data_IF_774893660906
#
_entry.id   IF_774893660906
#
_cell.length_a   1.000
_cell.length_b   1.000
_cell.length_c   1.000
_cell.angle_alpha   90.00
_cell.angle_beta   90.00
_cell.angle_gamma   90.00
#
_symmetry.space_group_name_H-M   'P 1'
#
loop_
_entity.id
_entity.type
_entity.pdbx_description
1 polymer ?
#
# COMPACT_ATOMS: atom_id res chain seq x y z
N UNK A 1 19.55 -18.33 7.18
CA UNK A 1 18.91 -18.32 5.52
C UNK A 1 17.68 -17.77 5.32
N UNK A 2 17.34 -16.86 4.39
CA UNK A 2 15.77 -16.37 4.16
C UNK A 2 14.78 -17.41 3.44
N UNK A 3 13.63 -17.37 3.69
CA UNK A 3 12.90 -18.08 3.26
C UNK A 3 12.56 -17.33 1.49
N UNK A 4 12.79 -18.01 0.95
CA UNK A 4 12.46 -17.83 -0.35
C UNK A 4 10.80 -17.82 -1.31
N UNK A 5 10.49 -16.65 -1.37
CA UNK A 5 8.89 -16.63 -1.97
C UNK A 5 8.78 -15.71 -3.08
N UNK A 6 7.94 -15.73 -3.96
CA UNK A 6 7.85 -15.65 -5.40
C UNK A 6 6.69 -14.53 -5.30
N UNK A 7 6.80 -13.16 -5.85
CA UNK A 7 5.66 -12.17 -5.89
C UNK A 7 5.27 -11.49 -7.01
N UNK A 8 4.58 -11.01 -7.42
CA UNK A 8 4.40 -10.19 -8.05
C UNK A 8 3.70 -9.24 -8.33
N UNK A 9 3.18 -7.69 -8.69
CA UNK A 9 2.83 -6.29 -9.05
C UNK A 9 2.05 -6.23 -10.05
N UNK A 10 0.29 -6.30 -10.38
CA UNK A 10 -0.22 -5.98 -11.72
C UNK A 10 -1.15 -4.77 -10.81
N UNK A 11 -1.45 -4.29 -11.79
CA UNK A 11 -2.75 -3.36 -11.96
C UNK A 11 -2.28 -1.90 -10.81
N UNK A 12 -1.43 -1.62 -10.54
CA UNK A 12 -0.72 -0.33 -10.47
C UNK A 12 -0.77 0.84 -11.01
N UNK A 13 -0.30 1.65 -10.69
CA UNK A 13 -0.36 3.23 -11.54
C UNK A 13 0.76 3.32 -11.94
N UNK A 14 0.35 4.29 -13.49
CA UNK A 14 1.61 4.09 -14.99
C UNK A 14 3.06 4.66 -13.94
N UNK A 15 3.81 4.60 -14.07
CA UNK A 15 5.26 4.22 -13.11
C UNK A 15 5.52 3.97 -11.76
N UNK A 16 4.33 2.85 -11.23
CA UNK A 16 4.69 1.90 -10.34
C UNK A 16 5.83 1.28 -10.34
N UNK A 17 7.39 1.77 -9.66
CA UNK A 17 8.37 0.14 -9.33
C UNK A 17 8.04 -0.76 -9.00
N UNK A 18 8.34 -2.15 -9.52
CA UNK A 18 8.10 -2.76 -9.09
C UNK A 18 9.20 -3.63 -8.16
N UNK A 19 10.80 -2.83 -8.43
CA UNK A 19 11.24 -3.80 -7.34
C UNK A 19 12.04 -2.64 -6.65
N UNK A 20 11.26 -1.00 -6.53
CA UNK A 20 11.87 -0.19 -5.49
C UNK A 20 10.74 0.12 -4.98
N UNK A 21 9.93 -0.26 -4.00
CA UNK A 21 8.50 0.18 -3.29
C UNK A 21 8.66 -0.21 -1.80
N UNK A 22 7.58 -0.11 -0.76
CA UNK A 22 7.83 0.28 0.54
C UNK A 22 6.99 -1.52 0.90
N UNK A 23 6.72 -2.27 -0.34
CA UNK A 23 6.21 -3.20 -0.11
C UNK A 23 7.34 -4.48 0.09
N UNK A 24 8.13 -4.38 -1.07
CA UNK A 24 9.37 -4.53 -1.31
C UNK A 24 10.23 -4.50 -0.66
N UNK A 25 10.80 -3.66 0.02
CA UNK A 25 11.39 -3.18 1.00
C UNK A 25 11.43 -3.93 2.43
N UNK A 26 9.92 -3.70 2.89
CA UNK A 26 9.75 -4.69 3.95
C UNK A 26 9.84 -6.22 3.93
N UNK A 27 9.32 -6.66 2.61
CA UNK A 27 9.54 -8.11 2.43
C UNK A 27 11.09 -8.53 2.62
N UNK A 28 12.00 -7.97 1.46
CA UNK A 28 13.25 -8.14 1.78
C UNK A 28 14.02 -8.23 2.90
N UNK A 29 13.35 -7.37 4.26
CA UNK A 29 14.45 -7.84 5.68
C UNK A 29 14.00 -9.17 5.71
N UNK A 30 12.82 -9.58 5.57
CA UNK A 30 12.68 -11.67 5.83
C UNK A 30 12.90 -12.29 5.31
N UNK A 31 12.24 -12.12 3.59
CA UNK A 31 12.08 -12.71 2.52
C UNK A 31 13.40 -12.98 1.73
N UNK A 32 13.86 -13.82 0.85
CA UNK A 32 14.60 -13.89 -0.24
C UNK A 32 13.37 -13.42 -1.49
N UNK A 33 12.97 -12.23 -1.84
CA UNK A 33 12.10 -12.03 -2.98
C UNK A 33 12.62 -11.97 -4.50
N UNK A 34 11.83 -13.28 -4.81
CA UNK A 34 11.77 -13.09 -6.48
C UNK A 34 10.50 -12.47 -6.99
N UNK A 35 10.73 -12.15 -8.46
CA UNK A 35 9.61 -11.70 -9.01
C UNK A 35 9.62 -12.91 -10.28
N UNK A 36 8.44 -13.08 -10.66
CA UNK A 36 7.85 -14.32 -11.40
C UNK A 36 6.38 -13.99 -12.09
N UNK A 37 5.99 -14.58 -13.19
CA UNK A 37 4.85 -14.72 -13.66
C UNK A 37 3.77 -15.62 -13.48
N UNK A 38 4.70 -16.72 -12.23
CA UNK A 38 3.83 -17.85 -11.99
C UNK A 38 4.44 -17.51 -10.13
N UNK A 39 3.51 -16.44 -9.27
CA UNK A 39 4.15 -15.91 -8.42
C UNK A 39 2.96 -16.59 -7.40
N UNK A 40 3.78 -16.61 -5.89
CA UNK A 40 3.44 -17.66 -4.98
C UNK A 40 2.15 -16.25 -4.38
N UNK A 41 2.53 -15.16 -4.33
CA UNK A 41 1.61 -13.88 -4.68
C UNK A 41 1.67 -13.03 -5.42
N UNK A 42 0.37 -12.14 -5.49
CA UNK A 42 0.20 -11.06 -5.69
C UNK A 42 -0.12 -9.93 -5.08
N UNK A 43 0.68 -8.69 -5.20
CA UNK A 43 0.11 -7.57 -5.20
C UNK A 43 -0.72 -6.26 -5.92
N UNK A 44 -1.90 -6.21 -5.56
CA UNK A 44 -2.86 -5.73 -6.85
C UNK A 44 -3.57 -4.51 -6.65
N UNK A 45 -3.68 -3.80 -7.20
CA UNK A 45 -4.26 -2.10 -6.89
C UNK A 45 -5.46 -2.04 -8.22
N UNK A 46 -6.13 -0.64 -8.38
CA UNK A 46 -7.62 -0.29 -8.76
C UNK A 46 -7.40 -0.23 -10.13
N UNK A 47 -5.65 -0.04 -11.06
CA UNK A 47 -5.75 0.48 -12.17
C UNK A 47 -6.23 -0.65 -13.15
N UNK A 48 -6.38 -1.66 -13.16
CA UNK A 48 -6.72 -2.95 -14.03
C UNK A 48 -7.14 -4.13 -13.54
N UNK A 49 -7.19 -5.20 -14.50
CA UNK A 49 -8.01 -6.20 -14.12
C UNK A 49 -7.28 -7.48 -14.22
N UNK A 50 -5.89 -6.93 -14.35
CA UNK A 50 -4.69 -8.39 -14.53
C UNK A 50 -4.42 -9.19 -13.50
N UNK A 51 -4.68 -8.91 -12.63
CA UNK A 51 -5.02 -10.04 -11.07
C UNK A 51 -6.13 -11.01 -11.47
N UNK A 52 -7.09 -10.92 -12.08
CA UNK A 52 -7.76 -12.26 -12.76
C UNK A 52 -7.37 -13.44 -13.22
N UNK A 53 -6.07 -13.11 -14.01
CA UNK A 53 -5.46 -13.97 -14.75
C UNK A 53 -4.48 -14.88 -13.77
N UNK A 54 -4.42 -14.83 -12.71
CA UNK A 54 -3.68 -15.69 -11.36
C UNK A 54 -4.55 -16.45 -10.62
N UNK A 55 -4.04 -17.86 -10.42
CA UNK A 55 -4.47 -18.38 -9.14
C UNK A 55 -3.05 -18.60 -8.02
N UNK A 56 -3.11 -17.42 -7.41
CA UNK A 56 -2.65 -17.19 -6.52
C UNK A 56 -2.78 -16.33 -5.40
N UNK A 57 -2.04 -16.26 -4.08
CA UNK A 57 -2.80 -15.23 -2.91
C UNK A 57 -2.63 -13.82 -3.71
N UNK A 58 -3.71 -13.18 -3.02
CA UNK A 58 -4.06 -12.02 -3.87
C UNK A 58 -4.13 -11.30 -2.48
N UNK A 59 -3.27 -10.01 -2.69
CA UNK A 59 -3.51 -8.94 -1.52
C UNK A 59 -3.29 -7.54 -2.41
N UNK A 60 -4.70 -6.86 -2.29
CA UNK A 60 -5.18 -5.95 -2.57
C UNK A 60 -4.56 -4.43 -2.07
N UNK A 61 -4.42 -3.65 -2.61
CA UNK A 61 -3.75 -1.86 -1.82
C UNK A 61 -4.61 -1.24 -2.94
N UNK A 62 -5.27 -0.31 -1.81
CA UNK A 62 -5.59 1.39 -2.97
C UNK A 62 -5.11 2.16 -1.61
N UNK A 63 -4.64 3.31 -2.56
CA UNK A 63 -4.99 4.42 -1.85
C UNK A 63 -5.70 5.66 -2.01
N UNK A 64 -7.20 4.71 -2.94
CA UNK A 64 -7.82 5.49 -3.46
C UNK A 64 -9.58 5.26 -2.68
N UNK A 65 -10.67 6.16 -3.04
CA UNK A 65 -11.69 5.99 -2.09
C UNK A 65 -12.39 4.68 -2.76
N UNK A 66 -11.96 3.29 -2.54
CA UNK A 66 -12.53 2.09 -2.81
C UNK A 66 -12.26 1.14 -1.77
N UNK A 67 -13.23 0.37 -1.29
CA UNK A 67 -13.47 -0.26 -0.08
C UNK A 67 -12.95 -1.61 -1.04
N UNK A 68 -12.19 -2.81 0.07
CA UNK A 68 -12.02 -3.90 -0.81
C UNK A 68 -13.30 -4.77 -1.21
N UNK A 69 -13.17 -5.17 -2.10
CA UNK A 69 -13.97 -6.81 -1.98
C UNK A 69 -13.30 -7.72 -2.03
N UNK A 70 -13.34 -8.66 -0.98
CA UNK A 70 -13.15 -9.55 0.33
C UNK A 70 -13.83 -10.87 -0.85
N UNK A 71 -13.80 -10.91 -1.37
CA UNK A 71 -14.90 -11.87 -2.69
C UNK A 71 -13.88 -11.90 -4.15
N UNK A 72 -12.96 -11.15 -4.37
CA UNK A 72 -11.97 -10.86 -5.38
C UNK A 72 -10.53 -10.93 -4.93
N UNK A 73 -9.88 -10.89 -3.37
CA UNK A 73 -8.67 -10.88 -2.83
C UNK A 73 -9.00 -11.54 -1.61
N UNK A 74 -7.48 -12.13 -1.08
CA UNK A 74 -7.47 -12.53 0.27
C UNK A 74 -6.88 -12.16 1.59
N UNK A 75 -6.38 -10.84 1.44
CA UNK A 75 -5.80 -9.80 2.36
C UNK A 75 -5.96 -8.42 1.38
N UNK A 76 -6.37 -7.39 2.31
CA UNK A 76 -6.38 -5.84 1.57
C UNK A 76 -5.94 -4.92 2.74
N UNK A 77 -5.35 -4.32 1.63
CA UNK A 77 -4.74 -3.22 2.69
C UNK A 77 -5.26 -1.40 1.98
N UNK A 78 -6.05 -1.19 2.78
CA UNK A 78 -6.69 0.11 2.40
C UNK A 78 -7.02 0.96 3.78
N UNK A 79 -7.20 2.91 3.25
CA UNK A 79 -7.45 3.29 4.64
C UNK A 79 -8.54 3.28 5.70
N UNK A 80 -9.54 2.48 4.74
CA UNK A 80 -11.00 2.77 5.72
C UNK A 80 -10.75 1.76 6.82
N UNK A 81 -12.05 2.41 7.83
CA UNK A 81 -12.10 1.74 9.01
C UNK A 81 -13.06 0.10 9.06
N UNK A 82 -12.63 -0.76 8.68
CA UNK A 82 -13.33 -2.42 8.22
C UNK A 82 -12.16 -3.14 9.20
N UNK A 83 -13.27 -3.71 9.94
CA UNK A 83 -12.24 -5.05 10.95
C UNK A 83 -13.31 -6.47 9.98
N UNK A 84 -11.74 -6.97 9.39
CA UNK A 84 -12.25 -7.98 8.75
C UNK A 84 -11.50 -8.97 9.61
N UNK A 85 -10.53 -9.40 10.65
CA UNK A 85 -9.84 -9.94 11.39
C UNK A 85 -8.64 -9.74 10.48
N UNK A 86 -7.65 -10.78 10.22
CA UNK A 86 -6.07 -10.91 9.65
C UNK A 86 -6.10 -10.41 8.58
N UNK A 87 -7.26 -10.71 7.71
CA UNK A 87 -7.48 -10.56 6.06
C UNK A 87 -7.61 -8.66 6.00
N UNK A 88 -7.45 -7.96 7.00
CA UNK A 88 -7.42 -6.79 6.41
C UNK A 88 -6.59 -5.72 7.18
N UNK A 89 -5.36 -4.94 6.66
CA UNK A 89 -4.62 -4.34 7.55
C UNK A 89 -5.00 -2.50 6.87
N UNK A 90 -5.41 -1.84 7.81
CA UNK A 90 -5.50 -0.60 7.83
C UNK A 90 -4.37 0.20 7.52
N UNK A 91 -4.05 0.61 6.27
CA UNK A 91 -3.01 1.22 5.78
C UNK A 91 -3.00 2.82 4.91
N UNK A 92 -2.99 3.65 5.38
CA UNK A 92 -3.21 5.19 4.69
C UNK A 92 -2.13 5.86 3.67
N UNK A 93 -2.22 6.33 3.01
CA UNK A 93 -1.73 6.59 1.70
C UNK A 93 -0.22 6.43 2.11
N UNK A 94 -0.20 8.14 3.56
CA UNK A 94 0.93 8.30 3.79
C UNK A 94 1.99 7.89 4.80
N UNK A 95 1.11 6.00 4.72
CA UNK A 95 2.31 5.37 5.31
C UNK A 95 3.73 4.78 4.73
N UNK A 96 2.98 4.64 3.25
CA UNK A 96 3.53 3.75 1.68
C UNK A 96 4.11 4.76 1.11
N UNK A 97 3.81 5.84 0.76
CA UNK A 97 4.65 6.85 0.32
C UNK A 97 5.59 7.32 1.32
N UNK A 98 6.82 7.96 0.32
CA UNK A 98 8.06 8.41 1.37
C UNK A 98 7.57 9.84 1.75
N UNK A 99 6.13 10.14 2.24
CA UNK A 99 6.02 10.91 3.48
C UNK A 99 6.19 11.16 4.81
N UNK A 100 6.85 10.03 5.10
CA UNK A 100 6.68 9.82 6.74
C UNK A 100 7.54 11.00 7.01
N UNK A 101 8.98 11.01 6.89
CA UNK A 101 9.48 12.27 7.22
C UNK A 101 8.89 13.36 7.41
N UNK A 102 8.34 13.49 6.64
CA UNK A 102 7.36 15.45 6.51
C UNK A 102 6.03 14.96 7.41
N UNK A 103 6.01 13.61 7.47
CA UNK A 103 4.41 13.99 8.27
C UNK A 103 4.90 13.78 9.48
N UNK A 104 6.08 13.68 10.26
CA UNK A 104 6.62 13.32 11.70
C UNK A 104 6.60 15.09 11.50
N UNK A 105 7.23 15.71 10.84
CA UNK A 105 7.47 17.47 11.09
C UNK A 105 5.82 17.82 11.21
N UNK A 106 4.88 17.54 10.79
CA UNK A 106 3.51 17.96 10.72
C UNK A 106 3.14 17.51 12.09
N UNK A 107 3.22 17.10 12.86
CA UNK A 107 3.01 16.41 14.65
C UNK A 107 3.44 16.65 15.17
N UNK A 108 4.63 17.12 14.89
CA UNK A 108 5.98 17.86 16.31
C UNK A 108 5.40 18.91 16.17
N UNK A 109 4.69 19.17 17.67
CA UNK A 109 4.18 20.26 18.82
C UNK A 109 5.39 21.13 18.84
N UNK A 110 6.67 20.79 19.11
CA UNK A 110 7.42 21.76 18.97
C UNK A 110 7.92 22.99 17.86
N UNK A 111 6.53 22.91 16.77
CA UNK A 111 6.73 23.67 15.94
C UNK A 111 6.10 24.94 16.06
N UNK A 112 6.29 26.17 16.17
CA UNK A 112 5.90 27.36 16.62
C UNK A 112 4.50 27.59 15.81
N UNK A 113 3.40 28.01 16.75
CA UNK A 113 2.38 28.27 15.87
C UNK A 113 1.91 29.01 15.04
N UNK A 114 1.80 29.40 13.62
CA UNK A 114 1.80 30.88 13.31
C UNK A 114 0.24 31.64 13.60
N UNK A 115 0.29 32.68 13.69
CA UNK A 115 -1.05 33.37 13.64
C UNK A 115 -1.95 33.05 12.63
N UNK A 116 -2.97 32.39 12.84
CA UNK A 116 -3.75 32.23 11.66
C UNK A 116 -4.83 33.47 11.10
N UNK A 117 -4.45 33.79 10.10
CA UNK A 117 -4.95 35.26 9.65
C UNK A 117 -6.24 35.03 8.81
N UNK A 118 -6.33 33.65 8.43
CA UNK A 118 -7.79 33.39 7.28
C UNK A 118 -8.38 32.42 8.28
N UNK A 119 -10.15 32.27 7.75
CA UNK A 119 -10.54 31.45 8.92
C UNK A 119 -10.52 29.93 7.69
N UNK A 120 -9.92 29.88 6.41
CA UNK A 120 -10.31 28.05 6.03
C UNK A 120 -8.89 28.31 4.65
N UNK A 121 -8.04 27.75 4.45
CA UNK A 121 -7.88 26.75 3.71
C UNK A 121 -7.98 26.11 2.37
N UNK A 122 -7.83 26.35 1.64
CA UNK A 122 -8.04 25.26 0.73
C UNK A 122 -7.25 24.62 -0.65
N UNK A 123 -6.54 23.80 -0.73
CA UNK A 123 -5.72 23.02 -1.51
C UNK A 123 -6.28 22.05 -2.47
N UNK A 124 -6.00 22.45 -3.96
CA UNK A 124 -6.31 21.52 -4.59
C UNK A 124 -5.14 21.12 -5.91
#
# INVERSE_FOLDING_TARGET
>A
MKKKIKINFVDFFLGFDKEDNQFVNILRKRYDVEFSDKPDYIFYSTFGKRFLDYDCVKIYFTGECIVPDFNLCDYAMAYDYINFGDRYLRVPLYEVLHYQPKYKTLVDDTIPKTEKTAFCSFVV
#
